data_IF_798068668545
#
_entry.id   IF_798068668545
#
_cell.length_a   1.000
_cell.length_b   1.000
_cell.length_c   1.000
_cell.angle_alpha   90.00
_cell.angle_beta   90.00
_cell.angle_gamma   90.00
#
_symmetry.space_group_name_H-M   'P 1'
#
loop_
_entity.id
_entity.type
_entity.pdbx_description
1 polymer ?
#
# COMPACT_ATOMS: atom_id res chain seq x y z
N UNK A 1 18.97 -21.49 36.73
CA UNK A 1 19.84 -22.08 35.37
C UNK A 1 19.76 -20.00 34.46
N UNK A 2 21.11 -19.58 34.77
CA UNK A 2 21.07 -18.20 34.18
C UNK A 2 21.39 -18.64 32.52
N UNK A 3 20.55 -17.99 31.96
CA UNK A 3 20.63 -18.03 30.22
C UNK A 3 21.82 -16.64 30.09
N UNK A 4 22.80 -16.83 29.40
CA UNK A 4 24.11 -15.91 29.35
C UNK A 4 23.15 -14.85 28.11
N UNK A 5 23.13 -13.94 28.01
CA UNK A 5 22.88 -13.18 26.78
C UNK A 5 24.27 -12.78 26.64
N UNK A 6 24.53 -13.19 25.48
CA UNK A 6 26.08 -13.06 24.77
C UNK A 6 25.68 -12.15 23.71
N UNK A 7 25.56 -10.85 23.84
CA UNK A 7 24.87 -9.53 22.67
C UNK A 7 26.63 -9.44 21.70
N UNK A 8 26.64 -10.05 20.41
CA UNK A 8 27.58 -9.45 19.82
C UNK A 8 27.19 -8.71 18.97
N UNK A 9 28.19 -7.50 19.45
CA UNK A 9 27.67 -6.26 18.81
C UNK A 9 28.87 -6.26 17.56
N UNK A 10 28.12 -6.27 16.37
CA UNK A 10 29.48 -6.11 15.18
C UNK A 10 29.23 -5.11 14.47
N UNK A 11 30.35 -4.06 14.56
CA UNK A 11 30.10 -2.92 13.79
C UNK A 11 30.65 -3.20 12.59
N UNK A 12 29.60 -3.34 11.32
CA UNK A 12 29.83 -3.09 10.04
C UNK A 12 29.75 -1.95 9.37
N UNK A 13 30.87 -1.22 8.40
CA UNK A 13 30.46 0.19 8.28
C UNK A 13 29.80 0.55 6.70
N UNK A 14 28.89 -0.35 6.57
CA UNK A 14 28.49 -0.49 5.16
C UNK A 14 26.79 -0.41 5.12
N UNK A 15 26.19 -0.59 6.78
CA UNK A 15 24.91 -1.09 6.82
C UNK A 15 24.13 0.29 7.60
N UNK A 16 22.78 0.99 7.23
CA UNK A 16 22.20 1.55 7.69
C UNK A 16 21.80 0.95 8.98
N UNK A 17 21.74 1.56 10.20
CA UNK A 17 21.31 1.40 11.44
C UNK A 17 19.72 0.79 11.52
N UNK A 18 19.57 -0.02 11.21
CA UNK A 18 18.24 -0.98 10.75
C UNK A 18 18.39 -1.49 12.57
N UNK A 19 17.62 -1.24 13.46
CA UNK A 19 17.98 -1.64 14.79
C UNK A 19 17.36 -2.82 14.62
N UNK A 20 18.21 -4.07 15.34
CA UNK A 20 17.58 -4.97 15.75
C UNK A 20 16.62 -5.11 16.62
N UNK A 21 15.02 -4.92 16.14
CA UNK A 21 14.06 -5.05 17.01
C UNK A 21 13.79 -6.22 17.03
N UNK A 22 13.60 -6.96 17.82
CA UNK A 22 12.82 -8.51 17.85
C UNK A 22 11.51 -8.44 19.14
N UNK A 23 10.72 -8.25 18.04
CA UNK A 23 9.28 -8.85 18.52
C UNK A 23 9.35 -10.33 19.31
N UNK A 24 9.22 -10.45 20.45
CA UNK A 24 9.35 -11.36 21.28
C UNK A 24 8.23 -12.82 20.26
N UNK A 25 9.31 -13.64 19.95
CA UNK A 25 8.67 -14.87 19.15
C UNK A 25 9.95 -15.61 18.73
N UNK A 26 9.33 -16.92 19.05
CA UNK A 26 10.79 -17.98 18.95
C UNK A 26 10.99 -18.29 17.05
N UNK A 27 10.39 -17.20 16.59
CA UNK A 27 11.14 -17.19 15.09
C UNK A 27 11.98 -16.27 14.89
N UNK A 28 12.69 -15.57 15.30
CA UNK A 28 13.49 -14.71 15.15
C UNK A 28 14.71 -15.58 15.71
N UNK A 29 14.87 -16.31 16.19
CA UNK A 29 16.05 -16.99 16.77
C UNK A 29 16.28 -17.87 15.73
N UNK A 30 15.39 -18.21 14.33
CA UNK A 30 15.79 -19.55 13.65
C UNK A 30 16.20 -18.74 11.96
N UNK A 31 15.79 -17.08 12.31
CA UNK A 31 16.11 -16.57 10.88
C UNK A 31 17.93 -16.09 11.77
N UNK A 32 18.25 -15.60 13.15
CA UNK A 32 19.49 -16.02 13.11
C UNK A 32 20.41 -16.99 12.84
N UNK A 33 20.05 -17.82 13.80
CA UNK A 33 21.02 -19.25 13.17
C UNK A 33 21.03 -19.04 11.93
N UNK A 34 20.26 -19.04 10.91
CA UNK A 34 20.46 -19.03 9.27
C UNK A 34 21.27 -18.19 9.06
N UNK A 35 21.06 -16.97 9.31
CA UNK A 35 22.01 -15.82 9.24
C UNK A 35 23.28 -16.40 9.23
N UNK A 36 24.31 -16.37 10.50
CA UNK A 36 25.04 -16.99 11.37
C UNK A 36 25.92 -18.61 10.11
N UNK A 37 25.09 -19.52 10.23
CA UNK A 37 25.32 -20.76 9.46
C UNK A 37 25.99 -19.91 7.95
N UNK A 38 24.97 -19.20 7.31
CA UNK A 38 25.22 -18.90 5.89
C UNK A 38 26.59 -17.93 6.41
N UNK A 39 26.99 -16.88 6.93
CA UNK A 39 28.15 -16.31 7.05
C UNK A 39 29.19 -17.01 7.33
N UNK A 40 29.08 -18.41 8.07
CA UNK A 40 29.88 -18.49 9.00
C UNK A 40 30.65 -20.29 8.58
N UNK A 41 30.04 -20.72 7.05
CA UNK A 41 30.73 -21.42 5.89
C UNK A 41 29.65 -22.56 5.49
N UNK A 42 28.60 -22.75 5.82
CA UNK A 42 27.75 -23.80 5.52
C UNK A 42 26.34 -23.10 5.34
N UNK A 43 26.16 -22.72 3.90
CA UNK A 43 24.55 -21.99 3.59
C UNK A 43 24.39 -22.72 2.97
N UNK A 44 24.40 -24.30 3.13
CA UNK A 44 23.60 -26.12 2.38
C UNK A 44 23.71 -26.51 3.28
N UNK A 45 22.44 -27.21 4.06
CA UNK A 45 22.24 -28.41 4.95
C UNK A 45 22.47 -29.42 3.82
N UNK A 46 23.50 -30.49 4.10
CA UNK A 46 23.59 -31.92 3.68
C UNK A 46 22.74 -32.74 4.63
N UNK A 47 22.06 -33.39 3.54
CA UNK A 47 20.82 -34.22 3.99
C UNK A 47 21.11 -36.13 2.99
N UNK A 48 21.83 -37.00 4.25
CA UNK A 48 22.38 -38.13 3.60
C UNK A 48 21.17 -39.74 3.99
N UNK A 49 20.62 -39.23 5.08
CA UNK A 49 19.52 -40.28 5.57
C UNK A 49 18.30 -39.68 5.78
N UNK A 50 17.17 -40.42 6.19
CA UNK A 50 16.00 -40.13 6.38
C UNK A 50 16.09 -39.62 7.66
N UNK A 51 16.72 -40.17 8.69
CA UNK A 51 16.23 -39.43 9.95
C UNK A 51 16.75 -37.95 9.91
N UNK A 52 17.62 -38.11 9.39
CA UNK A 52 18.29 -36.46 9.01
C UNK A 52 17.23 -35.47 8.31
N UNK A 53 16.70 -36.08 7.48
CA UNK A 53 15.52 -35.47 6.85
C UNK A 53 14.26 -35.15 7.59
N UNK A 54 13.91 -36.26 8.66
CA UNK A 54 12.57 -36.25 9.25
C UNK A 54 13.36 -35.29 10.16
N UNK A 55 14.21 -35.03 10.83
CA UNK A 55 14.59 -34.29 11.97
C UNK A 55 14.73 -32.62 11.60
N UNK A 56 14.90 -32.79 10.26
CA UNK A 56 15.29 -31.51 9.19
C UNK A 56 14.00 -30.53 9.28
N UNK A 57 12.96 -31.28 8.40
CA UNK A 57 11.20 -31.26 8.45
C UNK A 57 10.79 -30.72 9.88
N UNK A 58 11.13 -31.43 11.17
CA UNK A 58 10.38 -31.10 12.53
C UNK A 58 11.20 -29.38 12.49
N UNK A 59 12.67 -28.97 12.42
CA UNK A 59 12.74 -27.86 12.42
C UNK A 59 12.70 -26.83 11.27
N UNK A 60 12.55 -27.18 9.79
CA UNK A 60 12.13 -25.92 9.10
C UNK A 60 10.91 -26.25 8.36
N UNK A 61 9.95 -25.01 8.58
CA UNK A 61 8.50 -25.06 7.87
C UNK A 61 9.25 -24.37 6.35
N UNK A 62 10.07 -23.77 5.95
CA UNK A 62 10.63 -23.11 4.48
C UNK A 62 11.75 -23.37 4.61
N UNK A 63 11.87 -23.74 3.07
CA UNK A 63 13.07 -24.62 2.77
C UNK A 63 13.51 -24.67 1.26
N UNK A 64 14.48 -24.15 0.66
CA UNK A 64 14.96 -25.04 -0.35
C UNK A 64 15.58 -26.03 -0.72
N UNK A 65 15.13 -26.97 -1.53
CA UNK A 65 15.72 -28.45 -1.46
C UNK A 65 16.41 -28.52 -3.03
N UNK A 66 17.98 -28.66 -2.77
CA UNK A 66 18.46 -29.04 -4.16
C UNK A 66 18.64 -31.02 -4.57
N UNK A 67 17.99 -31.45 -5.72
CA UNK A 67 18.40 -32.76 -5.85
C UNK A 67 19.82 -33.01 -6.90
N UNK A 68 20.73 -33.57 -6.65
CA UNK A 68 21.66 -33.41 -7.55
C UNK A 68 22.27 -34.84 -7.40
N UNK A 69 22.62 -35.31 -9.03
CA UNK A 69 23.12 -36.25 -9.14
C UNK A 69 24.83 -36.30 -8.28
N UNK A 70 25.55 -35.25 -8.52
CA UNK A 70 26.37 -34.41 -7.59
C UNK A 70 26.53 -33.41 -7.29
N UNK A 71 27.68 -33.23 -6.17
CA UNK A 71 27.85 -31.90 -5.57
C UNK A 71 28.71 -31.08 -6.49
N UNK A 72 28.75 -31.19 -7.72
CA UNK A 72 30.02 -30.55 -8.69
C UNK A 72 28.89 -29.95 -9.53
N UNK A 73 29.10 -28.92 -10.48
CA UNK A 73 28.92 -28.63 -12.05
C UNK A 73 28.26 -27.01 -12.05
N UNK A 74 28.12 -26.79 -13.35
CA UNK A 74 27.10 -25.19 -13.17
C UNK A 74 25.96 -25.50 -12.65
N UNK A 75 24.80 -26.18 -12.54
CA UNK A 75 23.37 -26.25 -12.08
C UNK A 75 24.01 -25.95 -10.56
N UNK A 76 25.06 -26.53 -9.85
CA UNK A 76 25.06 -26.61 -8.36
C UNK A 76 25.90 -25.62 -7.46
N UNK A 77 26.67 -25.26 -8.76
CA UNK A 77 27.55 -23.80 -8.14
C UNK A 77 26.56 -22.75 -8.18
N UNK A 78 25.44 -22.47 -9.48
CA UNK A 78 24.22 -21.64 -9.24
C UNK A 78 23.71 -21.89 -7.63
N UNK A 79 23.24 -23.04 -7.35
CA UNK A 79 22.29 -23.13 -6.33
C UNK A 79 23.41 -22.91 -4.95
N UNK A 80 24.79 -23.29 -5.23
CA UNK A 80 25.62 -22.72 -3.77
C UNK A 80 25.57 -21.18 -3.94
N UNK A 81 25.80 -20.23 -4.92
CA UNK A 81 25.65 -18.39 -5.10
C UNK A 81 24.48 -18.17 -4.72
N UNK A 82 23.09 -18.52 -5.01
CA UNK A 82 22.02 -18.14 -4.51
C UNK A 82 21.97 -18.90 -2.92
N UNK A 83 22.40 -19.90 -2.59
CA UNK A 83 21.83 -20.60 -0.98
C UNK A 83 23.14 -19.18 0.21
N UNK A 84 23.83 -18.37 -0.96
CA UNK A 84 24.85 -17.99 -0.09
C UNK A 84 24.40 -16.56 -0.21
N UNK A 85 23.45 -16.03 -1.29
CA UNK A 85 23.03 -14.57 -1.56
C UNK A 85 21.51 -14.35 -0.51
N UNK A 86 21.01 -15.35 -0.71
CA UNK A 86 19.47 -15.61 -0.02
C UNK A 86 19.95 -15.63 1.97
N UNK A 87 19.66 -14.84 2.58
CA UNK A 87 19.53 -15.00 4.33
C UNK A 87 18.73 -15.38 4.70
N UNK A 88 17.48 -15.64 4.25
CA UNK A 88 15.95 -16.06 5.32
C UNK A 88 15.39 -17.39 4.69
N UNK A 89 15.66 -18.15 3.78
CA UNK A 89 15.68 -19.72 3.43
C UNK A 89 16.57 -20.57 3.95
N UNK A 90 16.51 -21.84 4.36
CA UNK A 90 17.10 -22.74 4.55
C UNK A 90 17.93 -23.42 3.39
N UNK A 91 18.89 -23.98 2.95
CA UNK A 91 19.08 -24.81 1.52
C UNK A 91 19.21 -25.81 2.00
N UNK A 92 18.86 -26.97 1.56
CA UNK A 92 19.21 -28.17 1.40
C UNK A 92 19.93 -28.72 0.43
N UNK A 93 20.08 -29.74 0.39
CA UNK A 93 20.89 -30.90 -0.98
C UNK A 93 20.98 -32.32 -0.30
N UNK A 94 20.26 -32.96 -1.48
CA UNK A 94 20.41 -34.50 -1.30
C UNK A 94 21.09 -35.17 -2.87
N UNK A 95 21.62 -36.34 -2.97
CA UNK A 95 21.84 -36.87 -4.05
C UNK A 95 20.96 -38.52 -4.55
N UNK A 96 20.14 -38.18 -3.02
CA UNK A 96 19.28 -39.28 -2.67
C UNK A 96 17.81 -39.28 -3.18
N UNK A 97 17.29 -39.53 -4.08
CA UNK A 97 15.60 -39.16 -4.54
C UNK A 97 14.91 -39.97 -3.62
N UNK A 98 15.04 -40.79 -3.12
CA UNK A 98 14.17 -41.24 -1.79
C UNK A 98 13.77 -39.95 0.03
N UNK A 99 15.34 -39.25 -0.29
CA UNK A 99 15.54 -38.58 0.86
C UNK A 99 14.43 -37.19 -0.06
N UNK A 100 14.99 -36.68 -1.13
CA UNK A 100 14.24 -35.63 -1.53
C UNK A 100 12.62 -35.35 -2.03
N UNK A 101 12.18 -36.64 -2.21
CA UNK A 101 10.40 -37.18 -1.82
C UNK A 101 10.15 -37.13 -0.28
N UNK A 102 11.08 -37.51 0.73
CA UNK A 102 10.11 -36.87 1.97
C UNK A 102 10.76 -35.49 2.71
N UNK A 103 11.59 -34.89 2.02
CA UNK A 103 11.90 -33.72 2.18
C UNK A 103 10.57 -33.21 1.28
N UNK A 104 10.03 -33.62 0.02
CA UNK A 104 9.11 -32.59 -0.39
C UNK A 104 8.05 -33.98 -0.67
N UNK A 105 6.76 -34.10 -0.31
CA UNK A 105 6.08 -35.23 -0.66
C UNK A 105 5.10 -35.13 -1.89
N UNK A 106 4.62 -33.83 -2.00
CA UNK A 106 3.41 -33.72 -3.14
C UNK A 106 3.70 -34.08 -4.51
N UNK A 107 4.83 -34.15 -4.88
CA UNK A 107 5.22 -34.79 -6.15
C UNK A 107 5.27 -35.92 -6.60
N UNK A 108 4.13 -36.12 -7.25
CA UNK A 108 4.15 -37.95 -7.95
C UNK A 108 4.63 -38.15 -9.06
N UNK A 109 5.54 -37.25 -9.71
CA UNK A 109 6.16 -37.42 -11.04
C UNK A 109 8.02 -37.67 -10.16
N UNK A 110 8.23 -38.78 -9.98
CA UNK A 110 9.47 -39.07 -10.08
C UNK A 110 11.07 -38.51 -10.88
N UNK A 111 10.98 -37.45 -10.24
CA UNK A 111 12.41 -37.05 -11.18
C UNK A 111 12.76 -35.80 -9.83
N UNK A 112 14.11 -35.47 -10.24
CA UNK A 112 14.72 -34.57 -9.54
C UNK A 112 14.13 -33.17 -9.60
N UNK A 113 14.53 -32.30 -8.00
CA UNK A 113 13.59 -31.67 -7.84
C UNK A 113 14.37 -30.36 -7.30
N UNK A 114 13.89 -29.26 -7.71
CA UNK A 114 13.36 -28.06 -7.36
C UNK A 114 12.27 -27.86 -7.34
N UNK A 115 11.50 -27.10 -6.57
CA UNK A 115 9.94 -27.89 -6.67
C UNK A 115 9.68 -26.45 -7.82
N UNK A 116 9.96 -26.40 -9.04
CA UNK A 116 9.78 -25.58 -9.86
C UNK A 116 10.73 -25.21 -11.08
N UNK A 117 12.16 -25.57 -10.75
CA UNK A 117 13.12 -25.15 -12.24
C UNK A 117 12.76 -26.37 -13.39
N UNK A 118 12.50 -25.94 -14.41
CA UNK A 118 12.55 -26.77 -15.46
C UNK A 118 14.00 -27.26 -15.90
N UNK A 119 14.40 -27.85 -16.52
CA UNK A 119 15.61 -28.56 -16.32
C UNK A 119 17.10 -27.43 -17.08
N UNK A 120 16.70 -26.29 -17.42
CA UNK A 120 17.81 -25.70 -17.89
C UNK A 120 17.49 -24.54 -17.35
N UNK A 121 16.92 -24.18 -16.03
CA UNK A 121 16.99 -23.09 -15.39
C UNK A 121 17.82 -22.62 -14.08
N UNK A 122 18.67 -23.02 -13.52
CA UNK A 122 19.71 -23.53 -12.47
C UNK A 122 20.65 -22.12 -12.61
N UNK A 123 20.26 -20.99 -13.11
CA UNK A 123 20.81 -19.23 -13.16
C UNK A 123 20.17 -19.03 -11.40
N UNK A 124 21.34 -18.28 -10.74
CA UNK A 124 20.97 -18.04 -9.56
C UNK A 124 19.99 -16.96 -9.36
N UNK A 125 19.62 -15.83 -10.34
CA UNK A 125 18.46 -15.10 -10.49
C UNK A 125 17.64 -15.49 -10.89
N UNK A 126 17.31 -16.83 -11.31
CA UNK A 126 15.79 -17.56 -11.66
C UNK A 126 15.65 -18.35 -10.10
N UNK A 127 16.64 -18.75 -9.74
CA UNK A 127 16.60 -19.10 -7.85
C UNK A 127 15.98 -18.31 -6.91
N UNK A 128 17.32 -17.23 -7.19
CA UNK A 128 16.46 -15.91 -5.85
C UNK A 128 14.60 -15.58 -6.53
N UNK A 129 14.63 -15.19 -7.92
CA UNK A 129 13.21 -15.23 -7.94
C UNK A 129 12.24 -15.78 -7.39
N UNK A 130 12.53 -17.51 -8.05
CA UNK A 130 11.43 -18.50 -7.50
C UNK A 130 11.52 -18.46 -6.09
N UNK A 131 12.54 -17.80 -5.20
CA UNK A 131 12.25 -17.77 -3.92
C UNK A 131 11.49 -16.67 -3.25
N UNK A 132 11.96 -15.71 -4.15
CA UNK A 132 10.67 -14.73 -4.15
C UNK A 132 9.27 -14.85 -4.05
N UNK A 133 9.26 -15.21 -5.23
CA UNK A 133 7.81 -16.05 -5.45
C UNK A 133 6.97 -16.41 -4.32
N UNK A 134 7.49 -17.22 -3.48
CA UNK A 134 7.51 -18.76 -2.95
C UNK A 134 7.65 -18.40 -1.20
N UNK A 135 8.01 -16.90 -0.96
CA UNK A 135 8.40 -16.69 0.41
C UNK A 135 6.92 -16.63 1.10
N UNK A 136 5.91 -16.52 0.30
CA UNK A 136 4.42 -16.51 1.09
C UNK A 136 4.18 -17.38 0.70
N UNK A 137 2.81 -18.08 1.57
CA UNK A 137 1.19 -18.73 1.17
C UNK A 137 1.00 -17.98 -0.36
N UNK A 138 0.42 -18.90 -0.88
CA UNK A 138 -0.56 -17.83 -1.50
C UNK A 138 -1.30 -16.75 -1.89
N UNK A 139 -2.04 -16.77 -0.77
CA UNK A 139 -2.52 -15.44 0.18
C UNK A 139 -2.52 -15.61 1.61
N UNK A 140 -1.28 -15.17 1.95
CA UNK A 140 -0.61 -14.76 3.57
C UNK A 140 -1.67 -13.95 4.49
N UNK A 141 -2.09 -14.53 5.54
CA UNK A 141 -2.82 -13.48 6.39
C UNK A 141 -1.92 -12.47 6.93
N UNK A 142 -2.33 -11.11 7.42
CA UNK A 142 -1.46 -10.48 7.71
C UNK A 142 -1.22 -10.61 9.27
N UNK A 143 0.11 -10.44 9.61
CA UNK A 143 0.27 -10.79 11.24
C UNK A 143 1.02 -9.82 12.15
N UNK A 144 1.01 -9.24 12.71
CA UNK A 144 2.28 -8.78 13.49
C UNK A 144 3.89 -8.93 12.95
N UNK A 145 4.16 -10.17 12.71
CA UNK A 145 5.33 -11.19 12.66
C UNK A 145 5.48 -10.68 11.27
N UNK A 146 4.53 -11.14 10.39
CA UNK A 146 4.97 -11.15 9.02
C UNK A 146 4.79 -9.59 8.24
N UNK A 147 4.11 -8.89 8.71
CA UNK A 147 3.68 -7.66 8.52
C UNK A 147 4.87 -6.63 7.62
N UNK A 148 6.05 -6.51 7.90
CA UNK A 148 7.27 -5.56 7.57
C UNK A 148 7.79 -6.72 6.71
N UNK A 149 7.64 -7.72 6.34
CA UNK A 149 7.65 -8.29 4.98
C UNK A 149 6.67 -8.20 4.33
N UNK A 150 5.64 -8.15 4.66
CA UNK A 150 4.10 -7.97 3.76
C UNK A 150 4.69 -6.62 3.06
N UNK A 151 5.10 -5.76 3.80
CA UNK A 151 5.00 -4.48 3.30
C UNK A 151 5.95 -4.11 2.30
N UNK A 152 7.43 -4.65 3.13
CA UNK A 152 8.46 -4.60 1.94
C UNK A 152 8.49 -5.10 0.53
N UNK A 153 7.38 -5.88 0.30
CA UNK A 153 7.18 -6.94 -1.32
C UNK A 153 7.01 -5.12 -2.15
N UNK A 154 7.83 -5.73 -2.86
CA UNK A 154 7.89 -4.63 -3.70
C UNK A 154 6.73 -4.93 -5.45
N UNK A 155 6.02 -5.68 -5.26
CA UNK A 155 5.16 -6.62 -5.90
C UNK A 155 3.78 -5.19 -6.02
N UNK A 156 2.88 -4.90 -7.37
CA UNK A 156 1.57 -4.60 -6.85
C UNK A 156 0.74 -5.74 -6.17
N UNK A 157 -0.03 -5.22 -5.04
CA UNK A 157 -0.72 -5.63 -3.65
C UNK A 157 -1.93 -5.78 -3.43
N UNK A 158 -2.81 -6.40 -3.57
CA UNK A 158 -4.16 -6.76 -3.53
C UNK A 158 -4.45 -7.59 -2.20
N UNK A 159 -5.16 -6.20 -0.84
CA UNK A 159 -5.05 -6.09 0.17
C UNK A 159 -6.97 -7.11 0.55
N UNK A 160 -7.48 -7.52 1.03
CA UNK A 160 -8.54 -8.25 1.15
C UNK A 160 -9.07 -7.90 2.96
N UNK A 161 -9.72 -7.23 3.25
CA UNK A 161 -10.42 -7.17 4.49
C UNK A 161 -11.46 -7.93 4.62
N UNK A 162 -11.56 -8.61 5.68
CA UNK A 162 -12.82 -9.52 5.99
C UNK A 162 -12.37 -10.15 7.39
N UNK A 163 -13.96 -10.63 7.97
CA UNK A 163 -13.95 -11.08 8.69
C UNK A 163 -13.20 -12.62 8.85
N UNK A 164 -12.50 -13.22 9.77
CA UNK A 164 -11.87 -14.23 10.05
C UNK A 164 -12.68 -15.64 9.59
N UNK A 165 -13.86 -15.55 9.83
CA UNK A 165 -14.81 -16.55 9.44
C UNK A 165 -15.33 -16.46 8.06
N UNK A 166 -15.68 -15.78 7.86
CA UNK A 166 -16.14 -15.12 5.77
C UNK A 166 -14.62 -15.72 5.47
N UNK A 167 -13.50 -15.69 5.16
CA UNK A 167 -12.61 -15.72 4.71
C UNK A 167 -12.36 -16.93 4.29
N UNK A 168 -12.72 -17.77 5.46
CA UNK A 168 -12.42 -19.38 5.31
C UNK A 168 -12.82 -19.91 4.20
N UNK A 169 -14.38 -19.11 4.21
CA UNK A 169 -15.41 -19.94 2.89
C UNK A 169 -14.64 -18.80 1.58
N UNK A 170 -14.13 -18.14 1.73
CA UNK A 170 -13.82 -17.80 0.58
C UNK A 170 -12.27 -17.96 0.00
N UNK A 171 -11.46 -18.14 1.21
CA UNK A 171 -10.31 -19.03 0.88
C UNK A 171 -9.46 -19.68 -0.49
N UNK A 172 -9.88 -20.47 -0.99
CA UNK A 172 -10.51 -21.21 -1.97
C UNK A 172 -10.47 -20.77 -3.17
N UNK A 173 -11.61 -19.84 -3.40
CA UNK A 173 -11.94 -19.01 -4.70
C UNK A 173 -10.97 -17.93 -5.32
N UNK A 174 -10.27 -17.59 -3.56
CA UNK A 174 -9.19 -16.27 -3.52
C UNK A 174 -7.81 -16.71 -3.89
N UNK A 175 -7.34 -18.07 -3.34
CA UNK A 175 -6.51 -18.90 -3.92
C UNK A 175 -6.37 -19.22 -5.26
N UNK A 176 -7.87 -19.50 -6.04
CA UNK A 176 -7.63 -19.88 -7.67
C UNK A 176 -7.59 -18.45 -8.26
N UNK A 177 -7.75 -17.26 -7.86
CA UNK A 177 -7.91 -16.26 -8.42
C UNK A 177 -6.11 -15.96 -8.38
N UNK A 178 -6.11 -15.97 -7.08
CA UNK A 178 -4.76 -15.37 -6.82
C UNK A 178 -3.03 -16.40 -7.46
N UNK A 179 -4.00 -17.86 -7.95
CA UNK A 179 -2.47 -18.21 -8.90
C UNK A 179 -2.17 -17.94 -9.90
N UNK A 180 -3.45 -17.06 -10.31
CA UNK A 180 -3.45 -16.76 -11.83
C UNK A 180 -2.38 -15.56 -11.95
N UNK A 181 -2.29 -14.60 -10.94
CA UNK A 181 -1.22 -13.58 -10.71
C UNK A 181 0.12 -13.71 -10.20
N UNK A 182 -0.16 -15.19 -9.59
CA UNK A 182 1.69 -15.47 -8.81
C UNK A 182 2.65 -14.79 -9.26
N UNK A 183 3.62 -14.30 -8.71
CA UNK A 183 4.71 -13.76 -9.34
C UNK A 183 4.28 -12.03 -9.85
N UNK A 184 3.30 -11.55 -9.99
CA UNK A 184 3.06 -10.18 -10.47
C UNK A 184 2.16 -9.57 -9.60
N UNK A 185 1.28 -10.08 -8.74
CA UNK A 185 0.48 -9.14 -7.57
C UNK A 185 0.57 -10.07 -6.48
N UNK A 186 1.03 -9.46 -5.47
CA UNK A 186 0.65 -9.96 -4.11
C UNK A 186 -0.77 -9.77 -3.19
N UNK A 187 -1.12 -11.09 -2.91
CA UNK A 187 -2.67 -11.09 -2.53
C UNK A 187 -2.36 -11.25 -1.27
N UNK A 188 -2.91 -10.41 0.01
CA UNK A 188 -2.85 -9.94 1.33
C UNK A 188 -4.37 -10.21 1.89
N UNK A 189 -4.82 -11.32 3.09
CA UNK A 189 -5.75 -11.07 3.63
C UNK A 189 -5.25 -10.43 5.32
N UNK A 190 -6.38 -9.90 5.47
CA UNK A 190 -6.37 -8.70 6.70
C UNK A 190 -7.65 -8.96 7.58
N UNK A 191 -7.87 -9.52 8.80
CA UNK A 191 -9.35 -9.56 9.56
C UNK A 191 -9.29 -7.90 10.00
N UNK A 192 -10.52 -7.41 9.18
CA UNK A 192 -11.35 -6.35 9.80
C UNK A 192 -11.30 -6.40 10.79
N UNK A 193 -11.45 -7.83 11.78
CA UNK A 193 -11.77 -7.22 13.45
C UNK A 193 -10.07 -6.84 14.15
N UNK A 194 -8.91 -7.35 13.34
CA UNK A 194 -7.44 -6.86 13.84
C UNK A 194 -7.47 -5.12 13.66
N UNK A 195 -7.93 -4.84 14.98
CA UNK A 195 -7.69 -3.46 14.99
C UNK A 195 -6.05 -2.84 15.03
N UNK A 196 -5.11 -3.54 15.25
CA UNK A 196 -3.62 -3.23 15.33
C UNK A 196 -3.04 -3.29 14.07
N UNK A 197 -3.61 -4.09 12.86
CA UNK A 197 -3.00 -3.95 11.56
C UNK A 197 -4.30 -3.76 10.92
N UNK A 198 -5.84 -4.08 10.80
CA UNK A 198 -6.88 -3.34 9.83
C UNK A 198 -7.01 -2.12 9.87
N UNK A 199 -7.31 -1.55 11.19
CA UNK A 199 -7.61 -0.34 11.78
C UNK A 199 -6.61 0.43 11.01
N UNK A 200 -5.07 1.16 10.75
CA UNK A 200 -4.31 1.74 10.08
C UNK A 200 -4.31 1.75 8.89
N UNK A 201 -4.62 0.57 8.41
CA UNK A 201 -4.30 0.29 6.80
C UNK A 201 -5.65 1.30 6.67
N UNK A 202 -6.56 1.25 6.66
CA UNK A 202 -8.22 1.32 6.55
C UNK A 202 -8.34 2.64 7.02
N UNK A 203 -7.41 3.37 7.42
CA UNK A 203 -7.41 4.91 8.01
C UNK A 203 -6.86 5.68 7.20
N UNK A 204 -5.82 4.72 6.06
CA UNK A 204 -4.62 5.52 5.00
C UNK A 204 -5.70 5.43 3.84
N UNK A 205 -6.87 4.85 3.52
CA UNK A 205 -8.14 4.87 3.26
C UNK A 205 -9.34 5.52 3.05
N UNK A 206 -9.65 6.11 4.40
CA UNK A 206 -10.52 6.82 4.89
C UNK A 206 -11.80 5.47 5.05
N UNK A 207 -11.65 4.47 5.01
CA UNK A 207 -12.29 3.66 5.35
C UNK A 207 -12.35 2.87 6.75
N UNK A 208 -12.17 3.09 7.55
CA UNK A 208 -11.98 2.94 9.45
C UNK A 208 -13.08 2.18 9.89
N UNK A 209 -14.07 2.63 9.42
CA UNK A 209 -15.54 2.60 10.24
C UNK A 209 -16.79 1.46 9.00
N UNK A 210 -15.87 1.20 7.98
CA UNK A 210 -16.19 -0.01 7.42
C UNK A 210 -16.53 -1.62 8.02
N UNK A 211 -17.39 -2.30 7.81
CA UNK A 211 -17.86 -3.76 8.30
C UNK A 211 -18.21 -4.48 6.93
N UNK A 212 -18.00 -3.57 5.84
CA UNK A 212 -18.04 -4.54 4.31
C UNK A 212 -16.98 -5.25 4.55
N UNK A 213 -16.91 -6.62 3.58
CA UNK A 213 -15.60 -6.56 3.22
C UNK A 213 -15.26 -5.74 1.57
N UNK A 214 -13.64 -5.27 2.01
CA UNK A 214 -13.04 -4.58 1.56
C UNK A 214 -11.62 -4.94 0.45
N UNK A 215 -11.85 -4.66 -0.75
CA UNK A 215 -10.72 -5.01 -1.47
C UNK A 215 -10.07 -3.69 -2.40
N UNK A 216 -8.32 -3.55 -1.49
CA UNK A 216 -8.04 -2.61 -2.08
C UNK A 216 -6.63 -2.88 -2.68
N UNK A 217 -6.28 -2.53 -3.33
CA UNK A 217 -4.70 -2.76 -4.45
C UNK A 217 -4.08 -1.09 -4.08
N UNK A 218 -2.67 -1.37 -3.40
CA UNK A 218 -1.74 -0.49 -3.75
C UNK A 218 -0.63 -0.76 -4.89
N UNK A 219 -0.34 -0.14 -5.83
CA UNK A 219 0.59 0.19 -6.32
C UNK A 219 2.19 0.70 -5.68
N UNK A 220 3.14 -0.30 -5.16
CA UNK A 220 3.95 0.30 -4.70
C UNK A 220 5.19 1.28 -4.91
N UNK A 221 5.53 0.74 -7.02
CA UNK A 221 6.03 2.03 -7.43
C UNK A 221 5.96 3.31 -7.65
N UNK A 222 4.65 3.53 -7.56
CA UNK A 222 3.69 5.06 -7.88
C UNK A 222 3.12 5.29 -6.46
N UNK A 223 2.72 4.80 -5.86
CA UNK A 223 2.02 4.84 -4.26
C UNK A 223 0.62 5.26 -4.53
N UNK A 224 0.47 4.67 -6.20
CA UNK A 224 -0.94 4.86 -6.34
C UNK A 224 -2.34 3.77 -5.70
N UNK A 225 -3.03 4.11 -5.08
CA UNK A 225 -4.40 3.03 -4.55
C UNK A 225 -5.70 2.83 -5.40
N UNK A 226 -6.03 2.18 -5.32
CA UNK A 226 -7.14 1.55 -5.61
C UNK A 226 -8.44 0.77 -4.90
N UNK A 227 -9.35 1.19 -5.28
CA UNK A 227 -10.90 0.57 -4.20
C UNK A 227 -11.43 -0.15 -5.50
N UNK A 228 -12.04 -1.39 -4.40
CA UNK A 228 -12.92 -2.29 -5.77
C UNK A 228 -14.59 -1.73 -4.96
N UNK A 229 -14.64 -0.87 -5.90
CA UNK A 229 -16.12 -0.40 -5.65
C UNK A 229 -17.45 -1.46 -5.48
N UNK A 230 -17.16 -2.97 -6.04
CA UNK A 230 -18.35 -3.51 -6.46
C UNK A 230 -18.24 -4.97 -5.26
N UNK A 231 -19.52 -5.38 -5.33
CA UNK A 231 -19.17 -7.31 -4.85
C UNK A 231 -17.96 -7.81 -4.90
N UNK A 232 -16.99 -7.85 -3.93
CA UNK A 232 -15.93 -8.40 -4.03
C UNK A 232 -16.31 -10.30 -4.49
N UNK A 233 -16.52 -10.12 -5.51
CA UNK A 233 -16.78 -11.85 -5.87
C UNK A 233 -15.16 -12.02 -6.90
N UNK A 234 -15.04 -13.13 -6.83
CA UNK A 234 -13.66 -13.91 -7.42
C UNK A 234 -13.47 -13.37 -8.78
N UNK A 235 -14.38 -13.04 -9.40
CA UNK A 235 -14.39 -12.78 -10.66
C UNK A 235 -14.13 -11.19 -11.08
N UNK A 236 -14.57 -10.48 -10.15
CA UNK A 236 -14.29 -9.43 -10.12
C UNK A 236 -13.36 -9.12 -9.26
N UNK A 237 -12.58 -9.62 -8.36
CA UNK A 237 -11.45 -9.15 -8.16
C UNK A 237 -10.11 -10.02 -8.75
N UNK A 238 -10.54 -10.78 -9.92
CA UNK A 238 -9.70 -10.65 -11.39
C UNK A 238 -9.69 -9.93 -11.96
N UNK A 239 -10.83 -9.09 -12.27
CA UNK A 239 -11.13 -8.23 -13.28
C UNK A 239 -9.67 -7.15 -12.79
N UNK A 240 -10.42 -6.83 -11.33
CA UNK A 240 -9.56 -5.49 -10.78
C UNK A 240 -7.95 -5.46 -10.62
N UNK A 241 -7.51 -7.29 -10.41
CA UNK A 241 -6.32 -7.93 -10.38
C UNK A 241 -5.26 -7.31 -12.00
N UNK A 242 -6.43 -7.38 -12.94
CA UNK A 242 -5.98 -7.19 -14.13
C UNK A 242 -5.78 -6.19 -14.73
N UNK A 243 -6.61 -5.06 -14.51
CA UNK A 243 -7.09 -3.54 -14.52
C UNK A 243 -5.87 -2.95 -13.71
N UNK A 244 -5.21 -3.69 -12.36
CA UNK A 244 -4.13 -2.88 -11.90
C UNK A 244 -2.70 -3.39 -12.43
N UNK A 245 -2.78 -4.77 -12.76
CA UNK A 245 -1.60 -4.77 -14.36
C UNK A 245 -1.43 -3.94 -15.59
N UNK A 246 -2.40 -3.55 -15.69
CA UNK A 246 -2.54 -2.84 -17.24
C UNK A 246 -2.54 -1.12 -16.66
N UNK A 247 -3.01 -0.79 -15.49
CA UNK A 247 -2.64 0.26 -15.09
C UNK A 247 -3.77 1.36 -15.45
N UNK A 248 -4.93 0.67 -15.55
CA UNK A 248 -6.23 1.28 -16.05
C UNK A 248 -7.54 1.43 -15.37
N UNK A 249 -7.12 1.12 -13.95
CA UNK A 249 -8.15 1.47 -12.23
C UNK A 249 -7.88 2.84 -12.20
N UNK A 250 -8.78 3.00 -12.47
CA UNK A 250 -9.61 4.33 -11.31
C UNK A 250 -8.53 4.59 -9.64
N UNK A 251 -7.37 5.75 -9.84
CA UNK A 251 -7.55 6.42 -9.09
C UNK A 251 -8.41 6.48 -7.26
N UNK A 252 -8.04 5.72 -6.28
CA UNK A 252 -9.06 6.16 -4.91
C UNK A 252 -8.28 7.77 -4.78
N UNK A 253 -9.01 8.10 -3.90
CA UNK A 253 -8.96 9.49 -3.40
C UNK A 253 -9.58 9.35 -2.43
N UNK A 254 -9.60 9.77 -0.73
CA UNK A 254 -10.26 10.04 0.36
C UNK A 254 -11.17 10.76 -0.10
N UNK A 255 -12.07 10.15 0.71
CA UNK A 255 -13.06 11.40 0.94
C UNK A 255 -14.50 11.18 2.31
N UNK A 256 -14.78 11.65 2.89
CA UNK A 256 -15.52 11.67 3.89
C UNK A 256 -17.27 11.34 3.34
N UNK A 257 -17.77 11.06 4.06
CA UNK A 257 -19.24 11.26 3.25
C UNK A 257 -19.82 12.44 3.38
N UNK A 258 -20.72 12.63 2.41
CA UNK A 258 -21.29 13.65 1.56
C UNK A 258 -21.86 14.24 2.65
N UNK A 259 -22.18 15.70 2.93
CA UNK A 259 -22.55 16.11 4.63
C UNK A 259 -24.21 16.87 3.87
N UNK A 260 -25.12 17.17 4.43
CA UNK A 260 -25.70 18.23 4.40
C UNK A 260 -25.63 19.61 3.88
N UNK A 261 -25.51 20.49 3.27
CA UNK A 261 -25.31 21.39 3.21
C UNK A 261 -26.37 22.63 2.82
N UNK A 262 -27.33 22.39 3.13
CA UNK A 262 -28.57 22.87 2.49
C UNK A 262 -28.76 24.40 2.71
N UNK A 263 -28.48 24.62 4.28
CA UNK A 263 -28.56 25.55 4.83
C UNK A 263 -27.14 25.76 5.32
N UNK A 264 -26.46 25.43 5.12
CA UNK A 264 -24.55 26.14 4.90
C UNK A 264 -24.76 27.50 4.30
N UNK A 265 -24.00 28.45 5.88
CA UNK A 265 -23.36 29.65 5.31
C UNK A 265 -22.15 29.27 4.32
N UNK A 266 -21.45 28.36 4.78
CA UNK A 266 -20.09 27.60 3.98
C UNK A 266 -20.30 26.25 3.78
N UNK A 267 -20.29 25.97 2.76
CA UNK A 267 -20.28 24.82 2.08
C UNK A 267 -19.25 23.91 2.69
N UNK A 268 -19.22 22.34 3.31
CA UNK A 268 -18.22 21.50 3.54
C UNK A 268 -18.18 21.12 1.76
N UNK A 269 -16.86 21.16 1.48
CA UNK A 269 -16.49 19.92 0.36
C UNK A 269 -16.01 18.77 0.97
N UNK A 270 -16.37 17.62 0.39
CA UNK A 270 -15.42 16.37 0.44
C UNK A 270 -14.90 16.44 -1.05
N UNK A 271 -13.86 15.19 -1.11
CA UNK A 271 -13.17 14.85 -1.84
C UNK A 271 -14.34 14.30 -3.22
N UNK A 272 -15.64 13.56 -2.94
CA UNK A 272 -16.26 13.36 -3.89
C UNK A 272 -17.65 14.07 -4.94
N UNK A 273 -17.59 15.50 -3.77
CA UNK A 273 -17.64 16.83 -4.45
C UNK A 273 -17.32 17.76 -4.26
N UNK A 274 -15.83 17.23 -4.52
CA UNK A 274 -15.13 18.06 -5.05
C UNK A 274 -14.84 19.39 -6.62
N UNK A 275 -15.58 17.99 -7.63
CA UNK A 275 -15.48 18.08 -8.89
C UNK A 275 -16.82 19.35 -8.83
N UNK A 276 -18.42 19.03 -8.46
CA UNK A 276 -19.70 19.11 -8.39
C UNK A 276 -18.99 21.19 -7.85
N UNK A 277 -19.01 20.98 -6.70
CA UNK A 277 -19.32 21.92 -5.54
C UNK A 277 -17.98 23.38 -6.05
N UNK A 278 -16.97 23.13 -6.35
CA UNK A 278 -16.28 23.66 -6.48
C UNK A 278 -15.63 23.86 -8.31
N UNK A 279 -14.69 22.74 -8.93
CA UNK A 279 -14.88 22.89 -10.78
C UNK A 279 -15.59 23.11 -11.61
N UNK A 280 -17.05 22.32 -11.48
CA UNK A 280 -17.89 22.39 -12.34
C UNK A 280 -19.45 23.70 -12.14
N UNK A 281 -18.81 24.38 -10.67
CA UNK A 281 -20.15 25.23 -10.24
C UNK A 281 -19.83 26.95 -11.13
N UNK A 282 -21.08 27.06 -11.48
CA UNK A 282 -21.20 28.42 -12.21
C UNK A 282 -21.33 29.87 -10.93
N UNK A 283 -20.25 29.42 -9.90
CA UNK A 283 -20.33 30.49 -9.14
C UNK A 283 -18.56 30.83 -9.20
N UNK A 284 -18.79 32.08 -8.50
CA UNK A 284 -16.87 31.73 -7.94
C UNK A 284 -17.32 31.45 -6.48
N UNK A 285 -15.99 30.15 -5.90
CA UNK A 285 -15.83 29.69 -4.59
C UNK A 285 -14.61 30.24 -3.99
N UNK A 286 -14.80 30.74 -2.70
CA UNK A 286 -13.55 30.93 -1.97
C UNK A 286 -13.33 29.78 -1.37
N UNK A 287 -12.66 28.80 -1.46
CA UNK A 287 -12.60 27.76 -0.50
C UNK A 287 -11.35 27.75 0.49
N UNK A 288 -11.36 27.32 1.44
CA UNK A 288 -10.67 27.14 2.73
C UNK A 288 -10.19 25.80 2.96
N UNK A 289 -8.77 25.77 2.98
CA UNK A 289 -8.19 24.57 2.79
C UNK A 289 -7.57 24.14 4.10
N UNK A 290 -8.45 23.11 4.73
CA UNK A 290 -7.61 23.19 6.32
C UNK A 290 -7.48 21.41 7.12
N UNK A 291 -6.44 21.39 8.02
CA UNK A 291 -6.70 20.03 8.61
C UNK A 291 -6.89 20.59 10.16
N UNK A 292 -7.40 19.36 11.58
CA UNK A 292 -6.91 19.80 11.98
C UNK A 292 -6.09 19.91 13.51
N UNK A 293 -4.83 19.50 12.99
CA UNK A 293 -3.34 19.66 13.79
C UNK A 293 -2.96 21.12 13.26
N UNK A 294 -3.96 21.89 12.00
CA UNK A 294 -3.12 23.21 11.66
C UNK A 294 -3.21 24.32 12.89
N UNK A 295 -2.12 24.85 13.09
CA UNK A 295 -2.24 25.89 14.39
C UNK A 295 -2.94 27.34 14.11
N UNK A 296 -2.91 27.53 12.68
CA UNK A 296 -3.43 28.86 12.35
C UNK A 296 -4.54 28.99 12.11
N UNK A 297 -5.49 27.38 11.39
CA UNK A 297 -6.39 27.28 11.10
C UNK A 297 -7.42 28.37 11.40
N UNK A 298 -7.63 27.64 13.05
CA UNK A 298 -8.78 28.65 13.88
C UNK A 298 -8.66 30.28 13.32
N UNK A 299 -7.92 31.05 13.49
CA UNK A 299 -7.76 32.04 12.36
C UNK A 299 -8.46 32.44 11.60
N UNK A 300 -8.36 31.83 10.30
CA UNK A 300 -8.38 31.93 9.16
C UNK A 300 -10.09 31.33 8.60
N UNK A 301 -10.35 30.33 9.46
CA UNK A 301 -11.65 29.79 9.62
C UNK A 301 -12.97 31.03 9.95
N UNK A 302 -12.14 31.59 11.69
CA UNK A 302 -13.20 33.03 11.73
C UNK A 302 -13.06 33.81 11.00
N UNK A 303 -11.32 34.27 9.98
CA UNK A 303 -12.16 35.37 8.67
C UNK A 303 -12.87 34.75 7.95
N UNK A 304 -13.17 33.80 7.19
CA UNK A 304 -13.85 33.06 6.01
C UNK A 304 -15.40 33.35 6.44
N UNK A 305 -15.53 32.72 7.87
CA UNK A 305 -17.20 33.07 8.29
C UNK A 305 -17.27 34.10 8.73
N UNK A 306 -16.49 35.19 8.85
CA UNK A 306 -16.91 37.01 8.71
C UNK A 306 -17.31 37.15 7.32
N UNK A 307 -15.92 36.73 6.29
CA UNK A 307 -16.57 37.25 4.94
C UNK A 307 -17.73 36.52 4.66
N UNK A 308 -18.31 35.20 4.58
CA UNK A 308 -19.07 34.69 4.27
C UNK A 308 -20.09 35.78 4.90
N UNK A 309 -20.29 36.28 5.89
CA UNK A 309 -21.85 36.46 6.43
C UNK A 309 -21.80 38.18 5.95
N UNK A 310 -20.12 38.63 5.90
CA UNK A 310 -20.38 39.90 4.88
C UNK A 310 -20.60 40.15 3.39
N UNK A 311 -20.57 39.30 2.43
CA UNK A 311 -21.13 38.94 1.66
C UNK A 311 -22.48 38.15 0.97
N UNK A 312 -22.85 37.42 2.15
CA UNK A 312 -24.26 37.12 2.45
C UNK A 312 -25.27 37.79 1.24
N UNK A 313 -25.99 37.32 0.62
CA UNK A 313 -26.59 37.60 -0.75
C UNK A 313 -26.01 38.28 -2.13
N UNK A 314 -24.39 37.72 -2.05
CA UNK A 314 -24.31 37.99 -3.61
C UNK A 314 -24.09 36.77 -3.94
N UNK A 315 -25.39 36.67 -4.84
CA UNK A 315 -25.51 34.99 -5.23
C UNK A 315 -24.19 34.28 -5.98
N UNK A 316 -23.44 35.36 -7.01
CA UNK A 316 -22.29 34.78 -7.54
C UNK A 316 -20.71 34.33 -6.86
N UNK A 317 -20.66 34.31 -5.38
CA UNK A 317 -20.01 34.02 -4.40
C UNK A 317 -20.58 32.98 -3.67
N UNK A 318 -19.44 31.91 -3.58
CA UNK A 318 -19.57 30.79 -2.62
C UNK A 318 -18.77 30.84 -1.87
N UNK A 319 -18.83 30.26 -0.27
CA UNK A 319 -17.70 29.92 0.53
C UNK A 319 -18.33 28.59 0.85
N UNK A 320 -16.76 27.65 0.87
CA UNK A 320 -16.42 26.53 0.91
C UNK A 320 -15.33 26.23 1.57
N UNK A 321 -15.16 25.23 2.40
CA UNK A 321 -13.88 24.70 3.52
C UNK A 321 -14.10 23.01 2.67
N UNK A 322 -12.51 22.86 2.93
CA UNK A 322 -12.38 21.10 2.92
C UNK A 322 -11.44 20.93 4.07
N UNK A 323 -11.43 19.55 4.57
CA UNK A 323 -10.59 19.22 5.55
C UNK A 323 -9.73 18.36 4.91
N UNK A 324 -8.29 18.54 4.19
CA UNK A 324 -7.26 17.75 3.62
C UNK A 324 -6.77 16.77 4.14
N UNK A 325 -6.89 16.24 5.51
CA UNK A 325 -6.08 15.28 6.28
C UNK A 325 -7.60 14.19 5.53
N UNK A 326 -8.35 14.03 6.07
CA UNK A 326 -9.30 12.96 5.17
C UNK A 326 -10.09 13.13 4.11
N UNK A 327 -9.82 14.63 2.83
CA UNK A 327 -10.39 14.61 1.61
C UNK A 327 -9.14 14.92 0.87
N UNK A 328 -9.08 14.02 -0.36
CA UNK A 328 -8.55 14.25 -1.45
C UNK A 328 -9.02 14.40 -3.08
N UNK A 329 -8.26 14.86 -3.39
CA UNK A 329 -8.42 15.26 -4.96
C UNK A 329 -7.39 15.68 -5.81
N UNK A 330 -7.39 15.46 -7.17
CA UNK A 330 -6.26 15.11 -8.03
C UNK A 330 -5.79 16.60 -8.44
N UNK A 331 -6.71 17.66 -8.08
CA UNK A 331 -6.43 18.89 -8.33
C UNK A 331 -6.50 19.95 -7.07
N UNK A 332 -6.39 19.08 -5.64
CA UNK A 332 -6.19 19.72 -4.84
C UNK A 332 -5.01 19.58 -4.44
N UNK A 333 -3.87 20.11 -4.64
CA UNK A 333 -2.60 20.07 -4.00
C UNK A 333 -2.26 21.43 -3.28
N UNK A 334 -1.73 21.21 -2.12
CA UNK A 334 -1.53 22.67 -1.73
C UNK A 334 -0.14 22.56 -0.84
N UNK A 335 0.57 23.00 -0.63
CA UNK A 335 2.02 22.86 0.04
C UNK A 335 2.05 23.25 1.78
N UNK A 336 1.12 24.55 1.88
CA UNK A 336 0.69 24.50 3.52
C UNK A 336 -0.51 24.84 4.18
N UNK A 337 -1.18 24.44 5.57
CA UNK A 337 -2.19 24.76 5.91
C UNK A 337 -2.21 26.08 6.90
N UNK A 338 -2.94 26.92 7.01
CA UNK A 338 -4.13 26.95 6.02
C UNK A 338 -4.18 27.39 4.82
N UNK A 339 -4.88 27.16 3.28
CA UNK A 339 -4.83 27.84 2.72
C UNK A 339 -5.98 28.09 1.93
N UNK A 340 -6.15 29.64 1.56
CA UNK A 340 -7.08 30.04 0.56
C UNK A 340 -7.39 30.11 -0.99
N UNK A 341 -8.28 29.66 -1.60
CA UNK A 341 -8.31 29.56 -2.69
C UNK A 341 -9.36 30.24 -3.40
N UNK A 342 -9.29 31.10 -3.87
CA UNK A 342 -10.09 31.35 -4.85
C UNK A 342 -10.08 30.98 -6.79
N UNK A 343 -11.50 30.21 -6.76
CA UNK A 343 -11.97 29.51 -7.70
C UNK A 343 -12.61 30.50 -8.79
N UNK A 344 -12.16 31.62 -9.70
CA UNK A 344 -12.87 32.06 -10.65
C UNK A 344 -13.95 31.54 -11.32
N UNK A 345 -15.34 31.70 -11.63
CA UNK A 345 -16.37 31.34 -12.38
C UNK A 345 -15.57 30.89 -14.07
N UNK A 346 -15.21 32.29 -14.55
CA UNK A 346 -13.96 32.37 -15.91
C UNK A 346 -13.21 31.28 -16.14
N UNK A 347 -12.03 30.69 -14.99
CA UNK A 347 -11.20 29.89 -14.89
C UNK A 347 -10.97 29.24 -13.48
N UNK A 348 -11.89 27.95 -13.34
CA UNK A 348 -11.98 26.82 -12.35
C UNK A 348 -10.57 26.09 -12.34
N UNK A 349 -9.96 25.95 -13.46
CA UNK A 349 -8.36 25.12 -13.55
C UNK A 349 -7.52 26.09 -13.12
N UNK A 350 -7.38 27.35 -12.64
CA UNK A 350 -6.26 28.16 -11.83
C UNK A 350 -6.65 28.96 -10.58
N UNK A 351 -7.02 28.37 -9.93
CA UNK A 351 -7.62 29.25 -8.92
C UNK A 351 -6.35 30.66 -8.07
N UNK A 352 -6.55 31.18 -7.78
CA UNK A 352 -6.00 31.90 -6.89
C UNK A 352 -5.60 32.06 -5.66
N UNK A 353 -4.47 32.03 -5.14
CA UNK A 353 -3.93 31.79 -3.90
C UNK A 353 -4.21 33.66 -2.84
N UNK A 354 -5.21 33.45 -2.32
CA UNK A 354 -5.31 34.29 -1.25
C UNK A 354 -4.35 34.91 -0.33
N UNK A 355 -3.99 35.72 0.79
CA UNK A 355 -3.15 36.03 1.66
C UNK A 355 -3.74 35.12 3.07
N UNK A 356 -3.55 34.54 3.72
CA UNK A 356 -4.06 34.04 5.04
C UNK A 356 -3.35 34.66 6.30
N UNK A 357 -2.77 35.43 6.11
CA UNK A 357 -2.10 36.57 7.15
C UNK A 357 -3.08 37.94 6.75
N UNK A 358 -3.72 37.94 5.70
CA UNK A 358 -4.13 39.57 5.76
C UNK A 358 -5.29 40.34 6.87
N UNK A 359 -6.36 41.02 7.09
CA UNK A 359 -7.17 41.05 7.48
C UNK A 359 -8.54 40.71 6.51
N UNK A 360 -9.39 40.56 7.27
CA UNK A 360 -11.17 40.45 6.67
C UNK A 360 -11.32 41.41 5.66
N UNK A 361 -10.63 42.97 5.95
CA UNK A 361 -10.96 43.55 5.09
C UNK A 361 -10.15 43.61 4.14
N UNK A 362 -9.05 43.53 4.02
CA UNK A 362 -8.04 43.31 2.85
C UNK A 362 -8.44 41.99 2.30
N UNK A 363 -8.82 40.89 2.70
CA UNK A 363 -9.12 39.87 1.62
C UNK A 363 -10.74 40.43 1.15
N UNK A 364 -11.58 41.08 1.84
CA UNK A 364 -12.98 41.49 1.45
C UNK A 364 -12.46 42.42 0.21
N UNK A 365 -11.61 43.48 0.41
CA UNK A 365 -11.33 44.13 -0.90
C UNK A 365 -10.54 43.30 -2.24
N UNK A 366 -9.47 42.22 -1.88
CA UNK A 366 -9.55 41.39 -2.80
C UNK A 366 -10.63 40.74 -3.71
N UNK A 367 -11.38 39.78 -2.77
CA UNK A 367 -12.38 39.28 -3.37
C UNK A 367 -13.21 40.37 -4.20
N UNK A 368 -13.58 41.36 -3.97
CA UNK A 368 -13.84 42.52 -5.13
C UNK A 368 -13.57 43.06 -6.01
N UNK A 369 -11.73 42.76 -6.34
CA UNK A 369 -11.28 43.58 -7.13
C UNK A 369 -11.09 42.36 -8.20
N UNK A 370 -10.88 40.80 -7.43
CA UNK A 370 -11.26 39.68 -8.58
C UNK A 370 -12.62 39.59 -9.18
N UNK A 371 -13.54 39.73 -8.38
CA UNK A 371 -15.12 39.82 -8.89
C UNK A 371 -15.00 40.91 -10.04
N UNK A 372 -15.17 42.29 -10.05
CA UNK A 372 -14.83 43.19 -10.63
C UNK A 372 -13.98 43.07 -11.98
N UNK A 373 -12.83 42.38 -11.65
CA UNK A 373 -12.07 41.89 -13.34
C UNK A 373 -12.75 41.05 -14.01
N UNK A 374 -13.22 40.08 -13.89
CA UNK A 374 -14.47 39.20 -14.09
C UNK A 374 -15.56 39.70 -14.90
N UNK A 375 -16.18 40.93 -14.88
CA UNK A 375 -17.52 41.29 -15.17
C UNK A 375 -16.91 42.69 -16.12
N UNK A 376 -15.53 42.54 -16.03
CA UNK A 376 -14.98 43.59 -17.26
C UNK A 376 -14.71 42.98 -18.22
N UNK A 377 -13.89 41.71 -17.97
CA UNK A 377 -13.67 40.16 -19.09
C UNK A 377 -14.88 40.07 -19.98
N UNK A 378 -16.14 39.59 -18.66
CA UNK A 378 -17.17 38.90 -20.00
C UNK A 378 -17.97 40.14 -20.71
N UNK A 379 -17.54 41.68 -20.28
CA UNK A 379 -18.35 42.66 -21.09
C UNK A 379 -17.21 43.18 -22.80
N UNK A 380 -16.00 42.99 -22.35
CA UNK A 380 -15.40 42.82 -23.40
C UNK A 380 -15.37 41.24 -24.69
N UNK A 381 -15.62 40.06 -24.16
CA UNK A 381 -15.97 38.80 -25.14
C UNK A 381 -17.59 39.51 -25.40
N UNK A 382 -18.21 39.92 -24.86
CA UNK A 382 -19.68 40.34 -25.80
C UNK A 382 -20.04 41.55 -26.71
N UNK A 383 -18.75 42.35 -26.55
CA UNK A 383 -18.60 43.60 -27.29
C UNK A 383 -17.46 42.80 -28.53
N UNK A 384 -16.49 41.57 -28.36
CA UNK A 384 -16.35 41.19 -30.09
C UNK A 384 -17.05 40.19 -30.35
N UNK A 385 -18.19 39.60 -30.32
CA UNK A 385 -18.99 39.14 -30.64
C UNK A 385 -20.32 39.30 -31.20
N UNK A 386 -20.23 41.05 -31.57
CA UNK A 386 -21.18 42.03 -31.72
C UNK A 386 -20.97 42.60 -32.67
#
# INVERSE_FOLDING_TARGET
MSVLCISFRIDYPDYPKAGLFCPRGDRCWEEIVIWVRKKTGTPIVRINCVDEANIFLHKHTMFAVGLFDKFEGPDYEEFVKAATTDNEIQFVETCNPEIANILFPDDKSSKPFLGIVKKNAFEKEKILQFLSDNKFPLVPFLTEVNSVKVYACEKPQIYVFAEADNFKKLLEPFQDVARKFKSKIMFVFVDIKDNNLAKPLLTLFGLENSEATLVIAFDYKTGAEFLLESDPTPARIEEFGMGLLKGNLPLFYKSQAIPDNKDADILTVVGKTFDDLVLSSSKNILLEIHTPWCLNCETTTKQVEKLAKHFKGLEDLVFARIDASVNEHPKLEVDDYPTLLFYPISNKSNPITLPTKSSSKDLAKLINKHLKEQAHDEQHVAKEEL
#
